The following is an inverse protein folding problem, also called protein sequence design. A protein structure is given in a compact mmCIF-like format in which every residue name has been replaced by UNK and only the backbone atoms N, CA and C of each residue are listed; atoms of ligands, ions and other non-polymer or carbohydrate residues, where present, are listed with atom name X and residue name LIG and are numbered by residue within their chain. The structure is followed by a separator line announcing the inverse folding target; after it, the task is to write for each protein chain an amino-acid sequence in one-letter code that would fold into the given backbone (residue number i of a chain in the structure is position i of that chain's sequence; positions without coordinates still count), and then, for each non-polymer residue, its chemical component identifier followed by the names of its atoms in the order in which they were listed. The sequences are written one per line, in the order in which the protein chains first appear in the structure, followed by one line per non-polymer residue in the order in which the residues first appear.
data_IF_984480721136
#
_entry.id   IF_984480721136
#
_cell.length_a   1.000
_cell.length_b   1.000
_cell.length_c   1.000
_cell.angle_alpha   90.00
_cell.angle_beta   90.00
_cell.angle_gamma   90.00
#
_symmetry.space_group_name_H-M   'P 1'
#
loop_
_entity.id
_entity.type
_entity.pdbx_description
1 polymer ?
#
# COMPACT_ATOMS: atom_id res chain seq x y z
N UNK A 1 10.66 -6.35 -8.69
CA UNK A 1 9.79 -5.12 -7.98
C UNK A 1 9.60 -5.12 -9.47
N UNK A 2 7.63 -5.18 -9.88
CA UNK A 2 7.10 -4.17 -10.66
C UNK A 2 7.08 -2.68 -10.45
N UNK A 3 7.80 -1.85 -11.33
CA UNK A 3 7.80 -0.34 -11.24
C UNK A 3 6.76 0.07 -12.27
N UNK A 4 5.67 0.92 -11.41
CA UNK A 4 4.84 1.51 -11.61
C UNK A 4 4.75 2.69 -12.01
N UNK A 5 4.83 3.16 -13.54
CA UNK A 5 4.83 4.31 -14.29
C UNK A 5 3.91 5.06 -14.28
N UNK A 6 2.96 6.21 -13.26
CA UNK A 6 1.91 7.48 -13.42
C UNK A 6 1.78 7.65 -14.84
N UNK A 7 2.52 7.49 -15.73
CA UNK A 7 2.05 7.65 -17.17
C UNK A 7 1.81 6.61 -18.49
N UNK A 8 1.58 5.36 -17.62
CA UNK A 8 0.72 3.82 -18.11
C UNK A 8 -0.12 3.83 -17.01
N UNK A 9 -1.29 3.56 -17.49
CA UNK A 9 -2.57 2.37 -16.48
C UNK A 9 -2.30 1.73 -16.37
N UNK A 10 -2.78 0.75 -15.13
CA UNK A 10 -3.04 -0.27 -14.80
C UNK A 10 -3.90 -0.67 -15.53
N UNK A 11 -4.45 -0.15 -16.45
CA UNK A 11 -5.92 -0.92 -17.20
C UNK A 11 -4.71 -1.47 -18.53
N UNK A 12 -3.73 -0.54 -19.00
CA UNK A 12 -2.94 -1.36 -20.08
C UNK A 12 -1.84 -2.08 -19.85
N UNK A 13 -1.74 -3.01 -18.67
CA UNK A 13 -0.72 -4.05 -18.20
C UNK A 13 -1.33 -5.16 -17.45
N UNK A 14 -1.85 -4.80 -16.84
CA UNK A 14 -3.05 -6.15 -16.48
C UNK A 14 -3.08 -7.19 -16.87
N UNK A 15 -3.18 -7.27 -17.90
CA UNK A 15 -3.38 -8.38 -18.82
C UNK A 15 -1.48 -9.40 -19.15
N UNK A 16 -0.52 -8.44 -18.33
CA UNK A 16 0.72 -8.97 -18.42
C UNK A 16 1.20 -9.41 -16.84
N UNK A 17 0.12 -10.02 -16.20
CA UNK A 17 0.63 -10.33 -14.84
C UNK A 17 -0.52 -11.77 -14.56
N UNK A 18 0.40 -12.52 -14.29
CA UNK A 18 -0.36 -13.94 -13.17
C UNK A 18 -0.42 -13.24 -11.77
N UNK A 19 -0.97 -14.43 -11.50
CA UNK A 19 -1.30 -14.29 -10.11
C UNK A 19 -0.05 -14.35 -9.50
N UNK A 20 0.80 -15.73 -10.14
CA UNK A 20 2.05 -15.83 -9.51
C UNK A 20 3.29 -14.53 -9.77
N UNK A 21 2.83 -13.67 -10.55
CA UNK A 21 3.73 -12.41 -10.44
C UNK A 21 3.19 -11.47 -9.67
N UNK A 22 1.89 -11.62 -9.27
CA UNK A 22 1.39 -10.71 -8.14
C UNK A 22 2.15 -10.95 -6.75
N UNK A 23 2.02 -12.61 -6.61
CA UNK A 23 2.55 -13.04 -5.28
C UNK A 23 3.75 -12.46 -4.90
N UNK A 24 4.72 -12.77 -6.10
CA UNK A 24 5.99 -12.10 -6.05
C UNK A 24 6.22 -10.46 -6.04
N UNK A 25 5.76 -10.04 -6.72
CA UNK A 25 5.39 -7.89 -6.54
C UNK A 25 5.29 -7.63 -5.12
N UNK A 26 4.33 -8.48 -4.31
CA UNK A 26 3.97 -8.09 -2.99
C UNK A 26 4.73 -8.99 -2.09
N UNK A 27 5.41 -9.75 -2.13
CA UNK A 27 6.88 -10.14 -1.47
C UNK A 27 7.93 -8.56 -1.69
N UNK A 28 8.31 -8.49 -3.34
CA UNK A 28 9.29 -7.85 -3.15
C UNK A 28 9.11 -6.35 -2.41
N UNK A 29 7.54 -5.95 -2.47
CA UNK A 29 7.31 -5.01 -2.18
C UNK A 29 7.27 -4.27 -0.70
N UNK A 30 7.18 -5.72 0.19
CA UNK A 30 7.05 -5.47 1.12
C UNK A 30 8.47 -5.21 1.97
N UNK A 31 9.41 -6.44 1.08
CA UNK A 31 10.78 -6.87 1.74
C UNK A 31 11.73 -5.30 1.36
N UNK A 32 11.02 -4.56 0.29
CA UNK A 32 12.11 -3.06 -0.23
C UNK A 32 11.66 -2.53 1.26
N UNK A 33 10.11 -2.21 1.88
CA UNK A 33 10.09 -1.37 3.16
C UNK A 33 10.69 -1.59 4.14
N UNK A 34 11.02 -3.22 4.76
CA UNK A 34 11.61 -3.84 5.54
C UNK A 34 12.89 -3.58 5.42
N UNK A 35 13.43 -3.94 4.58
CA UNK A 35 14.70 -3.39 3.76
C UNK A 35 15.12 -1.89 4.82
N UNK A 36 14.49 -0.99 4.02
CA UNK A 36 14.80 0.80 4.68
C UNK A 36 14.39 0.41 5.51
N UNK A 37 13.66 -0.33 6.65
CA UNK A 37 12.79 0.29 8.47
C UNK A 37 13.80 -0.57 9.46
N UNK A 38 14.54 -1.62 8.93
CA UNK A 38 15.08 -3.06 10.26
C UNK A 38 15.41 -2.52 10.85
N UNK A 39 16.27 -1.40 10.55
CA UNK A 39 17.73 -1.19 11.11
C UNK A 39 17.98 0.28 11.80
N UNK A 40 16.25 1.17 11.91
CA UNK A 40 16.48 2.26 12.40
C UNK A 40 16.00 1.84 13.40
N UNK A 41 16.81 3.54 14.62
CA UNK A 41 15.90 3.59 16.01
C UNK A 41 14.58 3.71 15.81
N UNK A 42 13.64 3.20 17.15
CA UNK A 42 12.74 3.80 17.56
C UNK A 42 11.79 5.23 17.18
N UNK A 43 13.21 6.16 17.67
CA UNK A 43 12.83 7.48 17.50
C UNK A 43 12.71 7.72 16.23
N UNK A 44 12.74 7.14 15.13
CA UNK A 44 12.37 7.63 13.43
C UNK A 44 10.79 7.30 13.58
N UNK A 45 10.60 6.46 14.21
CA UNK A 45 9.25 5.58 14.11
C UNK A 45 8.21 6.67 13.94
N UNK A 46 8.12 7.54 15.08
CA UNK A 46 7.40 9.25 15.69
C UNK A 46 8.14 10.27 15.00
N UNK A 47 9.07 10.29 14.46
CA UNK A 47 9.61 11.80 14.20
C UNK A 47 8.92 12.35 13.39
N UNK A 48 8.83 13.48 13.32
CA UNK A 48 7.86 14.50 12.84
C UNK A 48 8.54 14.79 11.40
N UNK A 49 8.18 14.48 10.35
CA UNK A 49 8.76 15.02 9.03
C UNK A 49 8.64 16.85 8.75
N UNK A 50 9.30 17.50 7.88
CA UNK A 50 8.76 18.95 7.28
C UNK A 50 8.07 18.83 6.42
N UNK A 51 7.16 18.73 5.73
CA UNK A 51 6.33 18.73 4.34
C UNK A 51 5.28 20.05 4.36
N UNK A 52 6.48 20.70 3.11
CA UNK A 52 4.90 21.74 3.51
C UNK A 52 4.12 21.70 2.71
N UNK A 53 4.41 20.58 1.84
CA UNK A 53 2.78 20.32 0.65
C UNK A 53 1.82 18.84 1.21
N UNK A 54 2.00 19.05 2.83
CA UNK A 54 1.53 17.91 3.49
C UNK A 54 -0.38 18.14 3.74
N UNK A 55 -1.21 17.90 2.78
CA UNK A 55 -2.54 17.76 2.32
C UNK A 55 -3.46 16.61 2.43
N UNK A 56 -3.72 15.69 3.32
CA UNK A 56 -4.56 14.90 3.20
C UNK A 56 -6.02 15.53 3.50
N UNK A 57 -7.26 15.37 2.53
CA UNK A 57 -8.34 14.94 2.29
C UNK A 57 -9.35 14.48 3.07
N UNK A 58 -8.81 13.15 3.57
CA UNK A 58 -9.73 12.01 4.27
C UNK A 58 -9.02 12.14 5.11
N UNK A 59 -8.15 12.79 5.89
CA UNK A 59 -7.67 12.74 7.27
C UNK A 59 -9.10 12.92 8.09
N UNK A 60 -9.01 11.77 9.26
CA UNK A 60 -10.00 11.58 10.49
C UNK A 60 -10.13 13.39 11.04
N UNK A 61 -9.74 14.19 10.92
CA UNK A 61 -9.92 15.50 11.49
C UNK A 61 -9.60 16.73 10.53
N UNK A 62 -10.36 17.91 10.54
CA UNK A 62 -9.56 18.73 10.02
C UNK A 62 -8.36 19.37 10.79
N UNK A 63 -7.84 19.01 11.45
CA UNK A 63 -6.92 19.28 12.12
C UNK A 63 -6.01 18.61 11.80
N UNK A 64 -5.91 17.40 11.27
CA UNK A 64 -4.99 16.52 10.52
C UNK A 64 -4.84 16.63 9.20
N UNK A 65 -5.53 17.13 8.30
CA UNK A 65 -5.48 17.38 6.92
C UNK A 65 -3.91 18.17 6.23
N UNK A 66 -3.40 18.82 7.53
CA UNK A 66 -1.98 19.23 7.00
C UNK A 66 -0.77 19.09 7.53
N UNK A 67 -0.94 17.53 8.69
CA UNK A 67 0.07 17.30 9.43
C UNK A 67 0.80 16.12 8.42
N UNK A 68 2.25 16.39 8.51
CA UNK A 68 3.06 15.76 7.79
C UNK A 68 3.00 14.14 8.61
N UNK A 69 2.96 13.27 7.69
CA UNK A 69 3.16 12.10 7.78
C UNK A 69 4.42 11.39 9.18
N UNK A 70 4.38 10.74 10.12
CA UNK A 70 5.08 9.98 10.45
C UNK A 70 6.04 9.06 9.59
N UNK A 71 6.78 8.13 9.44
CA UNK A 71 7.05 6.82 9.38
C UNK A 71 5.89 5.89 9.83
N UNK A 72 5.29 6.01 11.00
CA UNK A 72 4.62 4.85 11.54
C UNK A 72 3.47 5.23 10.57
N UNK A 73 2.69 6.36 10.43
CA UNK A 73 1.72 6.78 9.90
C UNK A 73 2.00 6.24 8.53
N UNK A 74 2.68 6.46 7.58
CA UNK A 74 2.78 6.34 6.17
C UNK A 74 2.91 4.20 6.08
N UNK A 75 3.21 3.79 7.06
CA UNK A 75 3.51 2.61 6.92
C UNK A 75 1.96 1.69 7.57
N UNK A 76 1.24 2.41 7.89
CA UNK A 76 -0.25 1.74 8.43
C UNK A 76 -1.18 2.32 7.57
N UNK A 77 -0.89 3.24 6.57
CA UNK A 77 -1.63 3.76 5.73
C UNK A 77 -1.55 3.18 4.57
N UNK A 78 -0.48 2.53 4.03
CA UNK A 78 0.05 1.96 3.23
C UNK A 78 -0.08 0.04 3.26
N UNK A 79 0.20 -0.52 4.37
CA UNK A 79 -0.64 -1.87 4.26
C UNK A 79 -2.59 -1.92 4.42
N UNK A 80 -2.97 -1.09 4.45
CA UNK A 80 -4.29 -1.16 5.05
C UNK A 80 -4.81 -0.53 3.37
N UNK A 81 -4.02 0.07 2.38
CA UNK A 81 -4.67 0.29 1.14
C UNK A 81 -4.26 -1.21 0.62
N UNK A 82 -3.26 -1.70 0.88
CA UNK A 82 -3.06 -2.56 -0.36
C UNK A 82 -3.74 -3.90 0.36
N UNK A 83 -3.61 -4.20 1.79
CA UNK A 83 -4.90 -5.46 1.90
C UNK A 83 -6.58 -4.83 1.62
N UNK A 84 -7.01 -3.69 1.49
CA UNK A 84 -8.07 -3.45 0.92
C UNK A 84 -8.25 -4.20 -0.70
N UNK A 85 -6.69 -3.68 -1.70
CA UNK A 85 -7.07 -4.07 -2.95
C UNK A 85 -6.64 -5.71 -2.73
N UNK A 86 -6.31 -6.13 -2.08
CA UNK A 86 -5.69 -7.78 -1.98
C UNK A 86 -7.28 -8.11 -1.89
N UNK A 87 -8.00 -7.52 -1.02
CA UNK A 87 -9.17 -8.68 -0.12
C UNK A 87 -10.21 -8.19 -1.53
N UNK A 88 -10.32 -7.11 -1.74
CA UNK A 88 -11.22 -6.74 -3.42
C UNK A 88 -10.80 -7.52 -4.69
N UNK A 89 -9.85 -7.63 -4.57
CA UNK A 89 -8.84 -8.53 -5.62
C UNK A 89 -9.42 -10.43 -5.75
N UNK A 90 -9.25 -10.58 -4.47
CA UNK A 90 -9.80 -12.14 -4.45
C UNK A 90 -11.33 -11.96 -4.17
N UNK A 91 -12.40 -11.18 -4.09
CA UNK A 91 -13.65 -10.93 -4.40
C UNK A 91 -14.07 -10.94 -5.70
N UNK A 92 -13.42 -10.34 -6.63
CA UNK A 92 -13.22 -10.02 -8.16
C UNK A 92 -13.14 -11.13 -8.89
N UNK A 93 -11.74 -11.85 -8.36
CA UNK A 93 -11.66 -13.02 -8.86
C UNK A 93 -12.45 -14.14 -9.11
N UNK A 94 -13.37 -13.85 -8.11
CA UNK A 94 -14.58 -15.11 -7.72
C UNK A 94 -15.70 -15.01 -8.86
N UNK A 95 -15.99 -13.46 -9.37
CA UNK A 95 -17.07 -13.13 -9.44
C UNK A 95 -18.25 -11.90 -8.61
N UNK A 96 -17.38 -11.72 -7.72
CA UNK A 96 -18.23 -10.81 -6.92
C UNK A 96 -17.80 -9.27 -6.66
N UNK A 97 -18.76 -8.40 -6.96
CA UNK A 97 -18.67 -7.28 -7.04
C UNK A 97 -18.74 -6.43 -5.51
N UNK A 98 -18.04 -6.13 -5.08
CA UNK A 98 -17.74 -5.09 -4.05
C UNK A 98 -18.22 -3.49 -3.98
N UNK A 99 -19.00 -3.22 -3.27
CA UNK A 99 -19.55 -2.11 -2.89
C UNK A 99 -19.33 -1.06 -2.14
N UNK A 100 -19.31 -1.90 -0.78
CA UNK A 100 -18.31 -0.81 -0.05
C UNK A 100 -16.94 -0.80 0.40
N UNK A 101 -16.63 -0.19 1.47
CA UNK A 101 -15.28 0.54 1.99
C UNK A 101 -14.94 -0.78 2.68
N UNK A 102 -13.57 -2.05 2.75
CA UNK A 102 -13.25 -2.71 3.61
C UNK A 102 -12.05 -2.52 4.02
N UNK A 103 -11.45 -1.08 4.14
CA UNK A 103 -10.41 -0.44 4.61
C UNK A 103 -10.67 -0.39 6.07
N UNK A 104 -9.42 -1.51 7.19
CA UNK A 104 -9.46 -1.01 8.20
C UNK A 104 -7.98 -0.86 9.07
N UNK A 105 -7.84 0.98 9.31
CA UNK A 105 -6.08 1.39 9.26
C UNK A 105 -6.04 0.72 10.93
N UNK A 106 -5.04 0.75 10.93
CA UNK A 106 -4.52 0.69 12.77
C UNK A 106 -4.01 2.08 13.21
N UNK A 107 -4.50 2.65 14.17
CA UNK A 107 -4.27 3.91 15.16
C UNK A 107 -2.99 4.52 14.98
N UNK A 108 -2.10 5.39 13.74
CA UNK A 108 -0.99 5.62 13.92
C UNK A 108 -0.21 6.02 14.80
N UNK A 109 -1.30 6.71 15.76
CA UNK A 109 -0.58 6.94 16.98
C UNK A 109 0.27 6.30 18.41
N UNK A 110 -0.63 4.72 17.79
CA UNK A 110 -0.03 3.59 18.78
C UNK A 110 1.45 2.57 18.36
N UNK A 111 1.47 2.78 17.13
CA UNK A 111 2.72 2.39 16.82
C UNK A 111 4.36 3.96 16.31
N UNK A 112 4.79 3.26 17.16
CA UNK A 112 5.72 3.90 18.22
C UNK A 112 7.54 3.05 18.12
N UNK A 113 7.60 1.85 17.56
CA UNK A 113 8.33 1.08 17.39
C UNK A 113 8.97 0.41 16.26
N UNK A 114 10.11 0.61 15.58
CA UNK A 114 10.58 -0.27 14.47
C UNK A 114 9.87 -1.77 14.44
N UNK A 115 9.76 -2.17 15.82
CA UNK A 115 9.50 -3.50 15.80
C UNK A 115 7.48 -3.91 15.37
N UNK A 116 7.17 -3.11 16.12
CA UNK A 116 5.82 -2.62 15.71
C UNK A 116 5.37 -2.54 14.10
N UNK A 117 6.29 -2.23 13.19
CA UNK A 117 6.56 -1.46 11.93
C UNK A 117 6.89 -2.56 11.10
N UNK A 118 7.45 -3.58 11.47
CA UNK A 118 8.32 -4.82 11.20
C UNK A 118 7.03 -5.85 10.96
N UNK A 119 6.37 -6.14 12.34
CA UNK A 119 5.25 -6.93 12.47
C UNK A 119 4.12 -6.51 11.76
N UNK A 120 3.65 -5.04 11.56
CA UNK A 120 2.19 -4.78 10.71
C UNK A 120 2.62 -5.06 9.40
N UNK A 121 3.84 -5.15 8.48
CA UNK A 121 4.01 -5.32 7.76
C UNK A 121 4.06 -6.58 6.87
N UNK A 122 4.92 -7.75 8.07
CA UNK A 122 4.60 -9.33 8.02
C UNK A 122 3.49 -9.49 8.03
N UNK A 123 2.37 -8.96 9.36
CA UNK A 123 1.13 -9.51 9.19
C UNK A 123 0.51 -8.76 7.46
N UNK A 124 0.66 -7.54 7.23
CA UNK A 124 0.31 -7.49 5.61
C UNK A 124 0.53 -8.14 4.57
N UNK A 125 1.73 -8.63 4.58
CA UNK A 125 2.13 -9.86 3.97
C UNK A 125 1.87 -11.14 3.74
N UNK A 126 1.37 -11.65 4.97
CA UNK A 126 0.76 -13.08 5.44
C UNK A 126 -1.00 -12.65 4.85
N UNK A 127 -1.53 -11.51 4.80
CA UNK A 127 -3.11 -11.32 4.75
C UNK A 127 -3.36 -11.41 3.09
N UNK A 128 -2.20 -10.60 2.53
CA UNK A 128 -2.13 -10.07 1.07
C UNK A 128 -1.75 -11.40 0.46
N UNK A 129 -1.02 -12.27 1.17
CA UNK A 129 -0.77 -13.36 0.08
C UNK A 129 -1.88 -14.31 0.41
N UNK A 130 -2.63 -14.17 1.23
CA UNK A 130 -3.74 -15.46 1.82
C UNK A 130 -4.66 -14.95 0.81
N UNK A 131 -4.86 -13.50 0.42
CA UNK A 131 -6.14 -13.53 -0.26
C UNK A 131 -5.81 -13.89 -1.97
N UNK A 132 -4.55 -13.75 -2.34
CA UNK A 132 -3.86 -14.10 -3.42
C UNK A 132 -3.96 -15.62 -3.64
N UNK A 133 -4.10 -16.01 -2.56
CA UNK A 133 -3.92 -17.96 -2.89
C UNK A 133 -5.02 -18.61 -2.57
N UNK A 134 -6.10 -17.76 -1.99
CA UNK A 134 -7.17 -17.86 -2.27
C UNK A 134 -8.35 -17.68 -3.56
N UNK A 135 -7.45 -17.25 -4.71
CA UNK A 135 -7.98 -16.73 -6.34
C UNK A 135 -8.04 -18.50 -6.69
N UNK A 136 -9.41 -18.94 -7.69
CA UNK A 136 -9.38 -19.76 -8.05
C UNK A 136 -8.50 -20.26 -9.02
N UNK A 137 -8.11 -21.17 -9.49
CA UNK A 137 -6.97 -21.36 -10.87
C UNK A 137 -7.67 -20.57 -12.12
N UNK A 138 -9.00 -20.62 -12.54
CA UNK A 138 -9.13 -20.11 -13.18
C UNK A 138 -10.03 -18.78 -12.77
N UNK A 139 -10.03 -17.60 -12.65
CA UNK A 139 -10.32 -16.27 -11.73
C UNK A 139 -10.98 -15.47 -12.58
N UNK A 140 -12.11 -15.07 -12.16
CA UNK A 140 -12.85 -13.99 -13.43
C UNK A 140 -12.61 -12.93 -13.67
N UNK A 141 -12.28 -12.54 -14.61
CA UNK A 141 -11.72 -11.06 -15.20
C UNK A 141 -12.76 -10.26 -15.48
N UNK A 142 -14.07 -10.57 -16.04
CA UNK A 142 -14.81 -10.10 -16.82
C UNK A 142 -15.77 -9.07 -15.81
N UNK A 143 -15.39 -8.90 -14.66
CA UNK A 143 -16.01 -8.02 -13.75
C UNK A 143 -14.88 -6.90 -13.79
N UNK A 144 -15.15 -5.80 -13.91
CA UNK A 144 -14.01 -4.42 -13.92
C UNK A 144 -14.60 -3.34 -13.32
N UNK A 145 -14.06 -2.63 -12.59
CA UNK A 145 -14.25 -1.51 -12.16
C UNK A 145 -13.41 -0.17 -12.70
N UNK A 146 -14.46 0.83 -12.92
CA UNK A 146 -13.70 1.96 -13.69
C UNK A 146 -13.13 2.97 -12.18
N UNK A 147 -11.92 2.83 -12.23
CA UNK A 147 -11.26 3.37 -10.62
C UNK A 147 -10.17 4.46 -11.41
N UNK A 148 -10.32 6.01 -10.78
CA UNK A 148 -9.98 7.12 -11.55
C UNK A 148 -9.28 6.77 -13.15
N UNK A 149 -10.21 7.20 -13.22
CA UNK A 149 -9.59 7.14 -15.30
C UNK A 149 -8.61 7.60 -15.98
N UNK A 150 -7.75 8.34 -14.83
CA UNK A 150 -6.43 8.89 -15.60
C UNK A 150 -5.15 8.01 -15.25
N UNK A 151 -5.20 7.15 -14.10
CA UNK A 151 -4.04 6.52 -13.87
C UNK A 151 -4.17 5.32 -13.70
N UNK A 152 -6.01 4.47 -13.67
CA UNK A 152 -5.91 2.86 -13.01
C UNK A 152 -6.74 2.76 -14.47
N UNK A 153 -7.83 3.04 -14.50
CA UNK A 153 -9.01 2.77 -15.88
C UNK A 153 -10.07 1.62 -15.54
N UNK A 154 -10.01 1.09 -16.83
CA UNK A 154 -10.61 -0.28 -16.19
C UNK A 154 -10.45 -1.57 -16.00
N UNK A 155 -10.04 -1.66 -14.47
CA UNK A 155 -9.55 -2.86 -13.81
C UNK A 155 -10.42 -3.71 -13.45
N UNK A 156 -10.24 -5.59 -13.81
CA UNK A 156 -10.08 -6.59 -13.01
C UNK A 156 -9.58 -6.94 -11.62
N UNK A 157 -9.62 -7.78 -11.71
CA UNK A 157 -9.07 -8.66 -10.35
C UNK A 157 -7.50 -8.01 -10.06
N UNK A 158 -7.00 -8.42 -11.03
CA UNK A 158 -4.98 -8.21 -11.54
C UNK A 158 -5.01 -6.83 -11.54
N UNK A 159 -6.04 -6.06 -12.02
CA UNK A 159 -5.85 -4.03 -11.71
C UNK A 159 -5.80 -3.93 -10.83
N UNK A 160 -6.88 -4.46 -10.03
CA UNK A 160 -7.55 -4.12 -8.75
C UNK A 160 -6.02 -4.70 -7.25
N UNK A 161 -5.39 -5.42 -7.93
CA UNK A 161 -4.28 -5.84 -6.85
C UNK A 161 -2.75 -4.76 -7.31
N UNK A 162 -2.73 -4.77 -8.82
CA UNK A 162 -1.49 -4.17 -9.11
C UNK A 162 -1.33 -2.67 -8.98
N UNK A 163 -3.18 -1.79 -8.17
CA UNK A 163 -3.28 -0.74 -7.66
C UNK A 163 -3.17 -0.43 -6.11
N UNK A 164 -3.14 -1.65 -5.24
CA UNK A 164 -2.44 -1.72 -4.52
C UNK A 164 -0.76 -0.93 -4.20
N UNK A 165 -0.45 -2.37 -5.03
CA UNK A 165 1.04 -2.18 -4.92
C UNK A 165 1.63 -0.85 -5.48
N UNK A 166 0.90 -0.90 -6.47
CA UNK A 166 1.21 1.08 -7.04
C UNK A 166 1.24 2.28 -6.12
N UNK A 167 0.05 2.42 -5.48
CA UNK A 167 -0.20 3.03 -4.06
C UNK A 167 0.88 3.18 -3.12
N UNK A 168 1.22 1.27 -2.99
CA UNK A 168 2.83 1.63 -1.96
C UNK A 168 3.76 2.49 -2.27
N UNK A 169 4.42 1.66 -4.09
CA UNK A 169 5.26 2.69 -4.55
C UNK A 169 5.14 4.23 -4.53
N UNK A 170 4.20 4.46 -4.47
CA UNK A 170 3.87 6.23 -4.10
C UNK A 170 4.27 6.66 -2.89
N UNK A 171 4.32 5.83 -1.91
CA UNK A 171 4.83 6.34 -0.92
C UNK A 171 6.03 5.75 -0.25
N UNK A 172 7.42 4.90 -1.28
CA UNK A 172 8.41 4.73 -0.81
C UNK A 172 9.50 5.78 -0.90
N UNK A 173 8.78 6.86 -1.91
CA UNK A 173 10.18 8.03 -1.50
C UNK A 173 9.53 9.38 -0.44
N UNK A 174 7.92 9.13 0.20
CA UNK A 174 7.96 9.87 1.44
C UNK A 174 8.78 9.14 2.60
N UNK A 175 8.80 7.46 2.82
CA UNK A 175 9.15 7.01 3.54
C UNK A 175 10.71 7.25 3.79
N UNK A 176 11.49 7.11 2.63
CA UNK A 176 13.07 7.51 2.23
C UNK A 176 13.05 9.09 2.88
N UNK A 177 12.49 9.59 2.23
CA UNK A 177 12.85 11.50 3.06
C UNK A 177 12.18 11.25 4.52
N UNK A 178 11.23 10.51 5.10
CA UNK A 178 11.32 10.94 6.47
C UNK A 178 11.99 10.48 7.06
N UNK A 179 12.99 9.26 7.07
CA UNK A 179 14.71 8.52 7.17
C UNK A 179 15.63 9.81 7.17
N UNK A 180 15.60 10.59 5.75
CA UNK A 180 16.51 11.33 5.40
C UNK A 180 16.60 12.77 6.65
N UNK A 181 15.30 13.01 6.60
CA UNK A 181 15.09 14.15 8.20
C UNK A 181 14.95 13.93 9.22
N UNK A 182 15.10 12.00 9.38
CA UNK A 182 15.13 11.98 10.82
C UNK A 182 16.99 11.89 11.09
N UNK A 183 17.37 11.79 10.29
CA UNK A 183 19.32 11.16 10.18
C UNK A 183 19.71 12.40 10.42
N UNK A 184 19.26 13.56 9.44
CA UNK A 184 20.01 15.09 9.92
C UNK A 184 19.54 15.77 11.04
N UNK A 185 18.35 14.95 11.45
CA UNK A 185 17.89 15.82 13.06
C UNK A 185 18.60 15.09 14.27
N UNK A 186 19.47 13.87 14.08
CA UNK A 186 20.40 13.27 14.94
C UNK A 186 19.62 12.64 15.64
N UNK A 187 18.15 12.47 15.66
CA UNK A 187 17.32 11.99 16.69
C UNK A 187 17.50 10.00 16.48
#
# INVERSE_FOLDING_TARGET
MITFDRSVKISDIQDDYTREDLIEATNEAIDYVLELIRDLPDSYVTFQPVDHEAYDPAAATQGEMNIAWTLGHVVVHMTATSEEAAARASMLARGVVVEQRMRSEVPWETVTTVQQLIDRLEESRRMQLAYLDAWPDEPNLEIVYELYERWAGRINAVGMMLSGLAHDQDHYKQLAEIIRQAQDAGV
#
